data_IF_458535918157
#
_entry.id   IF_458535918157
#
_cell.length_a   1.000
_cell.length_b   1.000
_cell.length_c   1.000
_cell.angle_alpha   90.00
_cell.angle_beta   90.00
_cell.angle_gamma   90.00
#
_symmetry.space_group_name_H-M   'P 1'
#
loop_
_entity.id
_entity.type
_entity.pdbx_description
1 polymer ?
#
# COMPACT_ATOMS: atom_id res chain seq x y z
N UNK A 1 -3.87 -7.44 4.65
CA UNK A 1 -3.88 -6.07 5.02
C UNK A 1 -2.85 -5.06 4.03
N UNK A 2 -2.95 -4.70 2.94
CA UNK A 2 -2.12 -3.82 2.16
C UNK A 2 -2.07 -2.41 3.57
N UNK A 3 -0.85 -1.88 2.87
CA UNK A 3 -0.14 -0.72 3.33
C UNK A 3 0.24 0.57 2.01
N UNK A 4 -0.40 1.53 1.67
CA UNK A 4 0.45 2.41 0.57
C UNK A 4 0.97 3.41 1.34
N UNK A 5 2.79 4.08 0.89
CA UNK A 5 3.07 4.80 1.35
C UNK A 5 3.29 6.07 0.35
N UNK A 6 2.48 7.08 0.69
CA UNK A 6 2.54 8.14 -0.34
C UNK A 6 3.03 9.21 -0.39
N UNK A 7 4.41 9.44 -0.48
CA UNK A 7 5.40 10.95 -0.11
C UNK A 7 4.56 12.30 -0.41
N UNK A 8 4.46 13.45 0.50
CA UNK A 8 4.40 14.50 0.17
C UNK A 8 5.42 15.12 -1.17
N UNK A 9 4.43 15.60 -2.05
CA UNK A 9 5.54 16.17 -3.67
C UNK A 9 6.51 16.95 -3.10
N UNK A 10 6.47 17.93 -2.15
CA UNK A 10 8.08 18.33 -1.58
C UNK A 10 8.97 17.40 -1.34
N UNK A 11 8.66 16.08 -1.28
CA UNK A 11 9.93 14.65 -1.12
C UNK A 11 10.31 13.81 -2.11
N UNK A 12 9.11 13.93 -3.08
CA UNK A 12 9.16 12.38 -4.04
C UNK A 12 8.31 13.08 -4.97
N UNK A 13 9.39 13.01 -6.53
CA UNK A 13 8.39 12.97 -7.36
C UNK A 13 7.51 11.72 -8.29
N UNK A 14 8.00 10.49 -7.48
CA UNK A 14 7.23 8.99 -7.54
C UNK A 14 5.90 9.11 -6.90
N UNK A 15 4.94 9.58 -7.59
CA UNK A 15 3.29 9.10 -7.30
C UNK A 15 2.53 9.74 -5.62
N UNK A 16 3.33 11.14 -5.56
CA UNK A 16 2.78 11.61 -4.39
C UNK A 16 1.41 11.83 -4.11
N UNK A 17 0.76 11.65 -2.32
CA UNK A 17 -0.21 11.76 -2.40
C UNK A 17 -1.53 12.94 -3.23
N UNK A 18 -0.54 14.29 -3.16
CA UNK A 18 -1.17 15.26 -4.06
C UNK A 18 -1.85 14.59 -5.53
N UNK A 19 -1.11 13.74 -6.57
CA UNK A 19 -0.86 13.13 -7.50
C UNK A 19 -2.46 12.25 -7.37
N UNK A 20 -1.92 11.45 -6.44
CA UNK A 20 -2.69 10.04 -6.24
C UNK A 20 -4.50 10.91 -6.28
N UNK A 21 -4.59 11.67 -5.42
CA UNK A 21 -5.91 12.40 -5.11
C UNK A 21 -6.61 13.51 -5.72
N UNK A 22 -5.57 14.07 -6.66
CA UNK A 22 -6.16 15.17 -7.76
C UNK A 22 -6.21 16.36 -7.01
N UNK A 23 -5.65 16.89 -5.34
CA UNK A 23 -5.74 18.00 -4.27
C UNK A 23 -4.27 17.99 -3.69
N UNK A 24 -4.04 19.50 -3.45
CA UNK A 24 -3.03 19.76 -2.48
C UNK A 24 -3.75 19.84 -0.91
N UNK A 25 -5.12 19.80 -0.72
CA UNK A 25 -5.38 19.81 0.56
C UNK A 25 -5.76 18.53 1.38
N UNK A 26 -5.10 18.25 2.41
CA UNK A 26 -4.98 17.09 3.06
C UNK A 26 -6.13 16.40 3.30
N UNK A 27 -7.37 17.79 4.01
CA UNK A 27 -8.40 17.09 4.18
C UNK A 27 -9.15 16.54 3.03
N UNK A 28 -9.06 17.50 2.21
CA UNK A 28 -9.69 16.71 0.99
C UNK A 28 -9.68 15.53 0.40
N UNK A 29 -8.15 14.67 0.61
CA UNK A 29 -7.72 13.73 0.65
C UNK A 29 -8.13 12.39 1.27
N UNK A 30 -7.99 12.99 2.64
CA UNK A 30 -8.66 12.10 3.56
C UNK A 30 -10.17 11.69 3.34
N UNK A 31 -10.99 12.70 3.19
CA UNK A 31 -12.18 12.52 2.65
C UNK A 31 -12.64 11.26 1.27
N UNK A 32 -11.57 11.88 0.34
CA UNK A 32 -11.70 10.51 -0.58
C UNK A 32 -11.10 9.55 -0.60
N UNK A 33 -10.11 9.47 0.42
CA UNK A 33 -9.92 7.70 0.56
C UNK A 33 -10.51 7.54 1.74
N UNK A 34 -11.37 7.73 2.56
CA UNK A 34 -12.40 7.39 3.55
C UNK A 34 -13.65 7.03 2.61
N UNK A 35 -14.48 7.26 1.53
CA UNK A 35 -15.23 7.23 0.95
C UNK A 35 -14.89 5.68 -0.02
N UNK A 36 -13.19 6.00 -0.33
CA UNK A 36 -12.76 3.72 -0.90
C UNK A 36 -12.67 3.19 0.15
N UNK A 37 -13.08 3.57 1.45
CA UNK A 37 -12.79 2.79 2.67
C UNK A 37 -11.83 2.24 2.90
N UNK A 38 -10.89 3.41 2.83
CA UNK A 38 -9.20 3.27 3.06
C UNK A 38 -8.89 4.34 4.51
N UNK A 39 -8.47 4.07 5.61
CA UNK A 39 -7.84 4.98 6.42
C UNK A 39 -6.64 5.35 6.28
N UNK A 40 -6.93 6.55 6.63
CA UNK A 40 -5.52 7.22 6.50
C UNK A 40 -4.63 7.15 7.81
N UNK A 41 -3.14 7.67 7.53
CA UNK A 41 -2.52 7.65 8.74
C UNK A 41 -1.35 8.60 8.17
N UNK A 42 -0.96 10.13 8.62
CA UNK A 42 -0.04 11.26 7.60
C UNK A 42 1.17 11.09 8.98
N UNK A 43 2.53 10.64 8.71
CA UNK A 43 3.41 10.75 9.47
C UNK A 43 4.03 12.92 9.51
N UNK A 44 4.51 13.21 10.73
CA UNK A 44 5.36 14.68 10.85
C UNK A 44 6.00 15.25 9.91
N UNK A 45 6.16 14.30 8.73
CA UNK A 45 6.84 14.69 7.70
C UNK A 45 5.95 15.18 6.30
N UNK A 46 4.69 14.98 6.56
CA UNK A 46 3.58 15.21 6.06
C UNK A 46 3.40 14.18 4.84
N UNK A 47 3.64 12.90 4.75
CA UNK A 47 3.75 11.55 3.75
C UNK A 47 2.22 10.83 4.09
N UNK A 48 1.49 10.53 3.34
CA UNK A 48 0.15 10.00 3.60
C UNK A 48 0.38 8.39 3.72
N UNK A 49 -0.41 7.80 4.61
CA UNK A 49 -0.44 6.24 4.78
C UNK A 49 -1.61 5.68 4.31
N UNK A 50 -2.11 4.76 3.40
CA UNK A 50 -3.65 4.13 3.47
C UNK A 50 -3.22 2.94 3.73
N UNK A 51 -4.55 2.57 4.38
CA UNK A 51 -4.42 0.86 4.62
C UNK A 51 -5.73 0.25 4.33
N UNK A 52 -5.66 -0.93 3.69
CA UNK A 52 -7.14 -1.39 3.75
C UNK A 52 -6.64 -2.96 3.92
N UNK A 53 -8.18 -3.86 3.90
CA UNK A 53 -7.57 -5.25 3.98
C UNK A 53 -8.93 -5.68 2.67
N UNK A 54 -8.45 -6.78 2.46
CA UNK A 54 -9.16 -7.27 0.95
C UNK A 54 -9.21 -9.05 1.10
N UNK A 55 -10.02 -9.29 0.61
CA UNK A 55 -9.92 -11.03 0.93
C UNK A 55 -8.85 -11.88 -0.47
N UNK A 56 -8.03 -12.67 0.73
CA UNK A 56 -6.94 -13.39 -0.15
C UNK A 56 -7.26 -13.96 -1.47
N UNK A 57 -8.88 -14.48 -1.32
CA UNK A 57 -9.71 -15.37 -2.41
C UNK A 57 -10.94 -14.45 -2.75
N UNK A 58 -11.55 -14.56 -4.39
CA UNK A 58 -12.76 -14.01 -4.64
C UNK A 58 -13.35 -15.75 -5.20
N UNK A 59 -14.40 -16.09 -4.96
CA UNK A 59 -14.96 -16.84 -5.96
C UNK A 59 -15.62 -16.31 -7.09
N UNK A 60 -15.34 -16.87 -8.16
CA UNK A 60 -15.86 -16.72 -9.65
C UNK A 60 -16.74 -17.08 -9.78
N UNK A 61 -17.78 -15.40 -10.50
CA UNK A 61 -19.71 -15.52 -10.31
C UNK A 61 -20.13 -16.50 -10.89
N UNK A 62 -19.67 -17.16 -11.98
CA UNK A 62 -20.49 -18.06 -12.52
C UNK A 62 -20.38 -19.16 -12.24
N UNK A 63 -18.61 -19.85 -11.96
CA UNK A 63 -18.70 -21.03 -11.82
C UNK A 63 -18.90 -21.54 -9.59
N UNK A 64 -18.49 -20.50 -9.31
CA UNK A 64 -17.94 -20.25 -8.07
C UNK A 64 -16.86 -20.75 -7.27
N UNK A 65 -15.56 -21.20 -8.98
CA UNK A 65 -14.67 -21.51 -8.43
C UNK A 65 -13.43 -20.48 -7.25
N UNK A 66 -13.09 -21.02 -6.48
CA UNK A 66 -11.92 -20.05 -5.33
C UNK A 66 -10.79 -19.35 -6.51
N UNK A 67 -10.82 -18.65 -7.07
CA UNK A 67 -9.70 -17.26 -7.55
C UNK A 67 -8.74 -16.66 -6.93
N UNK A 68 -6.91 -16.97 -7.05
CA UNK A 68 -6.46 -16.22 -6.49
C UNK A 68 -6.33 -14.94 -6.83
N UNK A 69 -6.93 -13.82 -6.42
CA UNK A 69 -6.98 -12.41 -7.29
C UNK A 69 -6.56 -10.88 -6.24
N UNK A 70 -5.58 -11.16 -5.63
CA UNK A 70 -5.24 -10.39 -5.22
C UNK A 70 -3.77 -9.52 -5.46
N UNK A 71 -2.81 -8.58 -4.68
CA UNK A 71 -1.77 -8.42 -5.70
C UNK A 71 -0.81 -8.76 -4.41
N UNK A 72 -1.14 -9.69 -3.01
CA UNK A 72 -0.09 -9.31 -1.74
C UNK A 72 1.54 -9.41 -2.10
N UNK A 73 1.75 -10.14 -3.16
CA UNK A 73 3.47 -10.91 -3.55
C UNK A 73 3.82 -9.83 -3.85
N UNK A 74 3.20 -8.87 -5.25
CA UNK A 74 3.50 -7.68 -5.77
C UNK A 74 3.63 -6.32 -4.80
N UNK A 75 3.06 -6.41 -3.74
CA UNK A 75 2.42 -5.34 -3.12
C UNK A 75 4.24 -5.77 -1.72
N UNK A 76 4.24 -6.37 -1.51
CA UNK A 76 5.18 -6.76 -0.62
C UNK A 76 6.43 -5.92 -0.48
N UNK A 77 7.44 -5.41 0.37
CA UNK A 77 7.92 -4.56 0.16
C UNK A 77 9.35 -5.40 -0.55
N UNK A 78 9.83 -7.01 -0.28
CA UNK A 78 10.38 -7.76 -0.60
C UNK A 78 10.53 -7.67 -2.32
N UNK A 79 9.46 -7.35 -2.86
CA UNK A 79 9.44 -7.38 -4.13
C UNK A 79 10.22 -6.04 -4.96
N UNK A 80 9.70 -4.73 -4.05
CA UNK A 80 10.60 -3.52 -4.55
C UNK A 80 12.57 -3.57 -3.57
N UNK A 81 12.25 -4.11 -2.54
CA UNK A 81 14.15 -4.62 -2.22
C UNK A 81 14.58 -5.46 -3.44
N UNK A 82 14.39 -5.91 -3.70
CA UNK A 82 14.73 -6.79 -4.80
C UNK A 82 15.25 -5.83 -6.08
N UNK A 83 14.81 -4.76 -6.77
CA UNK A 83 14.84 -4.01 -8.03
C UNK A 83 15.97 -2.93 -7.13
N UNK A 84 16.82 -2.65 -8.58
CA UNK A 84 18.06 -1.92 -8.55
C UNK A 84 18.10 -0.87 -7.81
N UNK A 85 16.68 0.15 -8.10
CA UNK A 85 16.70 1.43 -7.06
C UNK A 85 16.59 1.47 -5.78
N UNK A 86 16.39 0.33 -4.99
CA UNK A 86 16.48 0.12 -3.66
C UNK A 86 17.52 -0.90 -3.41
N UNK A 87 18.35 -0.82 -4.16
CA UNK A 87 19.41 -1.61 -3.57
C UNK A 87 20.67 -1.06 -2.73
N UNK A 88 20.19 -2.00 -1.29
CA UNK A 88 21.08 -1.32 -0.58
C UNK A 88 20.82 -0.19 0.63
N UNK A 89 19.03 -0.47 0.39
CA UNK A 89 18.43 0.61 0.81
C UNK A 89 18.06 -0.13 2.66
N UNK A 90 18.35 1.24 3.27
CA UNK A 90 17.62 0.58 4.75
C UNK A 90 16.60 1.33 5.33
N UNK A 91 15.98 1.32 4.52
CA UNK A 91 14.45 1.71 4.41
C UNK A 91 13.58 0.08 5.45
N UNK A 92 12.46 1.09 6.26
CA UNK A 92 11.47 0.85 7.12
C UNK A 92 10.53 -0.11 5.91
N UNK A 93 10.10 -1.35 6.14
CA UNK A 93 9.04 -1.87 5.09
C UNK A 93 7.95 -1.15 4.65
N UNK A 94 7.72 -0.33 5.88
CA UNK A 94 6.19 0.50 5.23
C UNK A 94 6.62 1.30 4.78
N UNK A 95 8.39 1.89 4.80
CA UNK A 95 8.55 3.32 3.94
C UNK A 95 8.73 2.62 2.53
N UNK A 96 8.79 1.73 1.69
CA UNK A 96 8.74 1.53 0.61
C UNK A 96 7.19 1.66 -0.09
N UNK A 97 6.90 2.03 -1.21
CA UNK A 97 5.93 2.53 -1.90
C UNK A 97 4.95 1.86 -1.47
N UNK A 98 4.86 0.47 -1.07
CA UNK A 98 3.55 -0.54 -0.85
C UNK A 98 4.60 -1.82 0.15
N UNK A 99 3.42 -2.14 0.96
CA UNK A 99 4.05 -3.44 2.12
C UNK A 99 2.56 -4.43 2.20
N UNK A 100 2.33 -5.51 2.31
CA UNK A 100 1.69 -6.01 2.66
C UNK A 100 1.58 -6.97 3.95
N UNK A 101 0.95 -6.99 4.82
CA UNK A 101 0.50 -7.86 5.73
C UNK A 101 -0.32 -9.01 5.92
N UNK A 102 -0.59 -9.58 6.12
CA UNK A 102 -1.57 -10.38 6.85
C UNK A 102 -3.04 -9.62 7.19
N UNK A 103 -4.19 -10.58 7.08
CA UNK A 103 -5.53 -9.53 7.56
C UNK A 103 -5.62 -8.91 8.49
N UNK A 104 -4.92 -9.37 10.04
CA UNK A 104 -5.00 -8.88 11.34
C UNK A 104 -3.63 -8.07 11.07
N UNK A 105 -3.16 -7.83 10.40
CA UNK A 105 -1.78 -6.78 10.65
C UNK A 105 -0.44 -7.16 11.00
N UNK A 106 -0.26 -8.97 11.18
CA UNK A 106 1.07 -9.64 11.53
C UNK A 106 1.50 -9.71 10.14
N UNK A 107 3.15 -9.64 9.82
CA UNK A 107 3.90 -10.09 9.26
C UNK A 107 3.67 -11.20 8.21
N UNK A 108 3.79 -11.37 7.32
CA UNK A 108 4.11 -11.95 6.23
C UNK A 108 5.32 -12.79 6.20
N UNK A 109 5.33 -14.10 6.56
CA UNK A 109 6.70 -15.03 6.67
C UNK A 109 7.49 -15.38 5.14
N UNK A 110 8.65 -15.03 5.91
CA UNK A 110 9.42 -14.88 4.59
C UNK A 110 9.57 -16.26 3.87
N UNK A 111 9.37 -17.50 3.93
CA UNK A 111 8.92 -18.43 3.74
C UNK A 111 7.65 -18.88 2.46
N UNK A 112 6.97 -17.81 2.91
CA UNK A 112 5.61 -18.08 2.09
C UNK A 112 5.98 -16.73 0.94
N UNK A 113 6.84 -16.34 0.96
CA UNK A 113 6.73 -14.21 -0.10
C UNK A 113 8.10 -14.47 -0.74
#
# INVERSE_FOLDING_TARGET
MYVRHLPDKSRSDYMPWQHQFYTDDRKAAEIRAQHRGNPVRWDDNGDMYLTYTAPAFLSHPVTGEKIWFNQATSYHCTYLKALPQYKGSDLPDEKYPHHTYYGDGSDIEPEIN
#
